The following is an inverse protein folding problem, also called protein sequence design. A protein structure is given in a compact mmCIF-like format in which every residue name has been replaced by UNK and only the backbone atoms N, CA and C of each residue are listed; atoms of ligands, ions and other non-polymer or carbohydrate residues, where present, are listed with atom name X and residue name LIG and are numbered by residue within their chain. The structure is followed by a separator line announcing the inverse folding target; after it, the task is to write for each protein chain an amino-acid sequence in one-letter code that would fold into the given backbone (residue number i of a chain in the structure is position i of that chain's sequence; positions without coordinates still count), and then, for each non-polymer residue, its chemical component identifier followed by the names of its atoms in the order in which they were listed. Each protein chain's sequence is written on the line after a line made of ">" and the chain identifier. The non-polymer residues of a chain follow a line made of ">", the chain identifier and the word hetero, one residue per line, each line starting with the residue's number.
data_IF_801864515825
#
_entry.id   IF_801864515825
#
_cell.length_a   1.000
_cell.length_b   1.000
_cell.length_c   1.000
_cell.angle_alpha   90.00
_cell.angle_beta   90.00
_cell.angle_gamma   90.00
#
_symmetry.space_group_name_H-M   'P 1'
#
loop_
_entity.id
_entity.type
_entity.pdbx_description
1 polymer ?
#
# COMPACT_ATOMS: atom_id res chain seq x y z
N UNK A 1 -11.14 -9.57 -3.86
CA UNK A 1 -10.96 -8.08 -4.00
C UNK A 1 -12.47 -7.68 -4.14
N UNK A 2 -12.49 -6.50 -3.67
CA UNK A 2 -13.94 -5.97 -3.96
C UNK A 2 -13.19 -4.72 -4.94
N UNK A 3 -14.46 -4.64 -5.91
CA UNK A 3 -14.69 -3.92 -7.33
C UNK A 3 -15.51 -2.88 -6.97
N UNK A 4 -14.89 -1.65 -7.17
CA UNK A 4 -15.40 -0.73 -6.69
C UNK A 4 -15.98 0.64 -8.10
N UNK A 5 -16.79 1.23 -8.97
CA UNK A 5 -17.13 1.85 -9.71
C UNK A 5 -17.55 3.37 -9.36
N UNK A 6 -17.02 4.10 -8.84
CA UNK A 6 -17.19 5.63 -8.00
C UNK A 6 -17.35 6.87 -9.36
N UNK A 7 -17.99 7.39 -9.34
CA UNK A 7 -18.04 7.95 -10.55
C UNK A 7 -17.78 9.93 -9.62
N UNK A 8 -16.34 10.26 -9.94
CA UNK A 8 -16.07 11.49 -9.51
C UNK A 8 -16.19 12.71 -10.30
N UNK A 9 -16.36 13.57 -9.89
CA UNK A 9 -16.02 15.11 -11.23
C UNK A 9 -17.29 15.59 -12.02
N UNK A 10 -17.87 14.68 -12.38
CA UNK A 10 -19.26 14.06 -13.32
C UNK A 10 -18.43 13.49 -14.74
N UNK A 11 -16.81 13.34 -14.38
CA UNK A 11 -16.37 12.58 -16.12
C UNK A 11 -15.07 11.91 -15.50
N UNK A 12 -14.96 11.55 -14.52
CA UNK A 12 -13.93 10.64 -13.51
C UNK A 12 -14.29 9.52 -13.45
N UNK A 13 -14.03 8.14 -13.65
CA UNK A 13 -14.48 7.02 -12.77
C UNK A 13 -13.39 6.57 -12.52
N UNK A 14 -13.46 6.27 -10.71
CA UNK A 14 -12.63 5.73 -10.11
C UNK A 14 -12.73 4.55 -9.97
N UNK A 15 -11.79 3.20 -10.48
CA UNK A 15 -12.20 1.94 -10.53
C UNK A 15 -11.08 2.00 -9.01
N UNK A 16 -11.67 1.02 -7.88
CA UNK A 16 -11.02 0.66 -6.55
C UNK A 16 -11.06 -0.86 -6.49
N UNK A 17 -9.86 -0.98 -6.31
CA UNK A 17 -9.03 -2.48 -6.06
C UNK A 17 -8.76 -2.37 -4.64
N UNK A 18 -10.09 -3.16 -3.37
CA UNK A 18 -10.24 -3.57 -2.22
C UNK A 18 -9.52 -4.85 -2.10
N UNK A 19 -7.90 -5.07 -1.94
CA UNK A 19 -7.35 -6.65 -1.12
C UNK A 19 -6.98 -6.50 -0.08
N UNK A 20 -8.56 -6.98 0.46
CA UNK A 20 -8.42 -7.32 2.12
C UNK A 20 -6.99 -8.12 2.55
N UNK A 21 -6.78 -7.90 3.68
CA UNK A 21 -5.46 -8.43 4.34
C UNK A 21 -5.87 -9.79 4.66
N UNK A 22 -5.91 -10.97 4.19
CA UNK A 22 -6.27 -12.03 5.05
C UNK A 22 -5.46 -12.56 4.17
N UNK A 23 -4.59 -13.65 4.79
CA UNK A 23 -2.93 -14.15 4.22
C UNK A 23 -3.50 -15.13 3.08
N UNK A 24 -4.57 -15.88 2.93
CA UNK A 24 -5.13 -16.83 2.10
C UNK A 24 -5.89 -16.16 0.71
N UNK A 25 -6.06 -14.94 0.88
CA UNK A 25 -6.62 -13.87 -0.33
C UNK A 25 -5.04 -14.03 -1.06
N UNK A 26 -4.32 -12.79 -0.33
CA UNK A 26 -3.11 -12.18 -0.84
C UNK A 26 -2.37 -13.02 -1.40
N UNK A 27 -1.75 -14.18 -1.05
CA UNK A 27 -1.16 -15.53 -1.98
C UNK A 27 -1.66 -15.60 -3.32
N UNK A 28 -2.96 -15.87 -3.52
CA UNK A 28 -3.93 -16.57 -4.91
C UNK A 28 -3.16 -14.96 -5.51
N UNK A 29 -3.75 -13.79 -5.40
CA UNK A 29 -3.73 -12.48 -5.82
C UNK A 29 -2.04 -11.69 -6.31
N UNK A 30 -1.38 -12.26 -5.81
CA UNK A 30 -0.07 -11.68 -6.09
C UNK A 30 0.72 -12.77 -6.98
N UNK A 31 0.76 -14.13 -6.60
CA UNK A 31 1.28 -14.96 -7.46
C UNK A 31 0.14 -15.29 -9.15
N UNK A 32 -1.46 -15.52 -8.80
CA UNK A 32 -1.53 -15.72 -10.24
C UNK A 32 -2.12 -14.85 -10.91
N UNK A 33 -2.23 -13.36 -10.15
CA UNK A 33 -2.89 -12.33 -11.20
C UNK A 33 -1.84 -11.26 -10.93
N UNK A 34 -0.85 -11.77 -10.47
CA UNK A 34 0.52 -9.87 -10.59
C UNK A 34 0.31 -9.49 -11.38
N UNK A 35 0.68 -9.70 -12.56
CA UNK A 35 0.64 -8.92 -14.08
C UNK A 35 -0.47 -8.06 -14.32
N UNK A 36 -2.08 -8.51 -14.00
CA UNK A 36 -3.32 -7.90 -14.10
C UNK A 36 -3.56 -6.96 -13.22
N UNK A 37 -3.15 -7.12 -12.29
CA UNK A 37 -3.31 -6.29 -10.59
C UNK A 37 -2.07 -5.33 -11.03
N UNK A 38 -1.51 -5.09 -11.95
CA UNK A 38 -0.06 -4.27 -11.59
C UNK A 38 -0.32 -3.38 -12.74
N UNK A 39 -0.82 -3.68 -13.80
CA UNK A 39 -1.03 -2.91 -15.11
C UNK A 39 -1.80 -1.65 -14.82
N UNK A 40 -1.63 -0.46 -15.72
CA UNK A 40 -2.98 0.83 -16.03
C UNK A 40 -2.89 1.22 -14.14
N UNK A 41 -1.85 0.83 -13.74
CA UNK A 41 -1.85 1.66 -11.96
C UNK A 41 -1.78 2.85 -12.32
N UNK A 42 -3.01 3.64 -12.23
CA UNK A 42 -2.78 5.24 -11.76
C UNK A 42 -2.10 5.92 -10.43
N UNK A 43 -2.82 5.20 -9.27
CA UNK A 43 -2.86 5.16 -8.11
C UNK A 43 -2.81 4.11 -7.03
N UNK A 44 -1.33 4.33 -6.64
CA UNK A 44 -1.55 2.59 -5.04
C UNK A 44 -1.27 3.47 -3.38
N UNK A 45 -2.34 2.76 -3.00
CA UNK A 45 -2.67 3.81 -1.55
C UNK A 45 -2.10 1.70 -1.15
N UNK A 46 -0.92 2.53 -0.55
CA UNK A 46 -0.76 1.03 1.10
C UNK A 46 -1.05 1.58 2.26
N UNK A 47 -1.62 0.94 3.17
CA UNK A 47 -2.41 1.14 4.74
C UNK A 47 -1.63 0.69 5.32
N UNK A 48 -0.78 0.73 6.15
CA UNK A 48 0.44 0.67 7.19
C UNK A 48 -0.30 0.75 8.60
N UNK A 49 -0.33 -0.24 9.12
CA UNK A 49 -0.66 0.02 11.16
C UNK A 49 0.42 0.88 11.37
N UNK A 50 0.55 1.77 12.50
CA UNK A 50 0.88 2.72 13.56
C UNK A 50 1.60 1.69 14.52
N UNK A 51 0.55 1.07 14.65
CA UNK A 51 0.25 -0.10 16.12
C UNK A 51 -0.74 -1.10 15.71
N UNK A 52 0.75 -2.34 15.81
CA UNK A 52 0.31 -3.73 15.52
C UNK A 52 1.22 -4.52 16.77
N UNK A 53 0.90 -5.20 17.64
CA UNK A 53 0.61 -6.81 18.48
C UNK A 53 1.50 -7.97 17.68
N UNK A 54 1.86 -7.79 16.79
CA UNK A 54 2.12 -8.76 15.72
C UNK A 54 3.04 -8.08 14.92
N UNK A 55 4.48 -8.75 15.41
CA UNK A 55 5.54 -8.81 14.60
C UNK A 55 5.55 -8.96 12.83
N UNK A 56 4.87 -10.26 13.14
CA UNK A 56 4.72 -11.15 11.62
C UNK A 56 3.54 -10.46 10.89
N UNK A 57 2.61 -10.02 11.37
CA UNK A 57 1.48 -9.77 9.93
C UNK A 57 2.28 -8.41 9.39
N UNK A 58 3.17 -7.91 10.32
CA UNK A 58 3.93 -6.16 9.76
C UNK A 58 4.34 -6.88 8.54
N UNK A 59 6.01 -7.70 8.68
CA UNK A 59 6.56 -8.09 7.94
C UNK A 59 6.48 -8.92 6.79
N UNK A 60 4.70 -9.81 6.82
CA UNK A 60 4.42 -10.19 5.53
C UNK A 60 3.55 -8.99 5.06
N UNK A 61 2.99 -8.46 5.25
CA UNK A 61 2.41 -7.41 4.87
C UNK A 61 3.50 -6.17 4.37
N UNK A 62 4.49 -6.18 4.65
CA UNK A 62 6.01 -4.98 4.40
C UNK A 62 6.21 -5.97 2.83
N UNK A 63 6.75 -7.62 3.12
CA UNK A 63 6.69 -7.83 1.68
C UNK A 63 5.94 -8.78 1.08
N UNK A 64 4.69 -8.42 0.93
CA UNK A 64 3.52 -8.48 0.00
C UNK A 64 3.78 -6.84 -0.95
N UNK A 65 4.08 -5.97 -0.30
CA UNK A 65 4.44 -4.22 -0.37
C UNK A 65 5.36 -4.28 -1.33
N UNK A 66 6.28 -5.00 -0.96
CA UNK A 66 7.55 -5.23 -2.09
C UNK A 66 7.66 -5.86 -3.57
N UNK A 67 6.86 -7.45 -3.19
CA UNK A 67 6.60 -7.84 -4.53
C UNK A 67 5.05 -6.92 -5.06
N UNK A 68 4.49 -6.15 -4.78
CA UNK A 68 4.09 -5.43 -5.68
C UNK A 68 4.49 -4.21 -6.42
N UNK A 69 5.38 -3.39 -5.39
CA UNK A 69 6.14 -2.43 -6.01
C UNK A 69 7.42 -2.49 -7.13
N UNK A 70 7.75 -3.86 -7.00
CA UNK A 70 8.85 -4.36 -8.26
C UNK A 70 7.72 -4.71 -9.39
N UNK A 71 6.69 -5.31 -9.45
CA UNK A 71 5.65 -5.16 -10.71
C UNK A 71 4.69 -4.20 -11.24
N UNK A 72 4.89 -2.79 -10.03
CA UNK A 72 4.00 -1.59 -10.36
C UNK A 72 5.82 -1.15 -11.04
N UNK A 73 6.54 -0.79 -10.87
CA UNK A 73 7.58 -0.65 -11.61
C UNK A 73 7.85 -0.89 -12.68
N UNK A 74 7.26 -1.87 -12.99
CA UNK A 74 8.07 -2.61 -14.64
C UNK A 74 6.40 -2.27 -15.50
N UNK A 75 5.40 -2.47 -14.84
CA UNK A 75 3.73 -2.34 -15.55
C UNK A 75 3.43 -0.99 -15.53
N UNK A 76 3.77 0.00 -14.73
CA UNK A 76 2.75 1.22 -14.23
C UNK A 76 3.76 2.41 -13.91
N UNK A 77 4.80 2.80 -14.89
CA UNK A 77 5.51 3.61 -14.60
C UNK A 77 5.32 5.16 -13.54
N UNK A 78 4.13 5.57 -14.04
CA UNK A 78 3.52 6.62 -13.74
C UNK A 78 2.30 6.67 -12.48
N UNK A 79 2.50 5.52 -12.02
CA UNK A 79 2.17 5.15 -10.98
C UNK A 79 1.93 5.86 -9.91
N UNK A 80 1.54 6.74 -9.21
CA UNK A 80 1.69 7.67 -7.73
C UNK A 80 1.29 6.67 -6.65
N UNK A 81 2.21 6.67 -5.95
CA UNK A 81 2.11 5.95 -4.71
C UNK A 81 1.84 6.66 -2.96
N UNK A 82 1.31 6.81 -2.57
CA UNK A 82 0.54 6.73 -1.54
C UNK A 82 0.82 5.82 -0.26
N UNK A 83 0.99 6.43 1.04
CA UNK A 83 1.04 5.86 1.90
C UNK A 83 0.10 6.46 3.14
N UNK A 84 -0.56 5.80 3.84
CA UNK A 84 -1.47 6.21 4.85
C UNK A 84 -0.72 5.08 6.51
N UNK A 85 -0.51 6.31 7.05
CA UNK A 85 -0.60 5.36 8.51
C UNK A 85 -1.90 5.41 9.02
N UNK A 86 -2.66 4.20 9.65
CA UNK A 86 -3.27 4.07 10.61
C UNK A 86 -3.66 3.64 12.03
N UNK A 87 -4.47 3.19 12.92
CA UNK A 87 -4.45 3.06 14.35
C UNK A 87 -3.38 3.90 15.01
N UNK A 88 -3.57 5.21 15.04
CA UNK A 88 -2.94 6.34 15.48
C UNK A 88 -3.39 6.71 17.16
N UNK A 89 -4.59 5.98 17.14
CA UNK A 89 -5.66 5.71 18.40
C UNK A 89 -4.68 4.80 19.38
N UNK A 90 -3.74 4.20 18.83
CA UNK A 90 -3.27 3.15 19.68
C UNK A 90 -1.70 3.53 19.95
N UNK A 91 -1.43 4.52 19.42
CA UNK A 91 -0.25 5.02 19.24
C UNK A 91 -0.42 6.47 20.94
N UNK A 92 0.95 6.87 21.70
CA UNK A 92 0.27 7.85 22.67
C UNK A 92 0.62 9.04 21.29
N UNK A 93 0.28 10.24 21.94
CA UNK A 93 0.19 11.43 20.64
C UNK A 93 1.93 11.80 20.66
N UNK A 94 2.59 12.00 21.89
CA UNK A 94 3.89 12.30 21.41
C UNK A 94 4.91 11.55 21.09
N UNK A 95 4.33 10.28 20.51
CA UNK A 95 5.29 9.15 20.09
C UNK A 95 5.11 8.82 18.90
N UNK A 96 3.61 9.52 18.07
CA UNK A 96 3.20 9.17 16.71
C UNK A 96 4.37 10.41 15.62
N UNK A 97 4.92 10.96 16.14
CA UNK A 97 6.16 11.25 15.24
C UNK A 97 7.07 10.32 14.54
N UNK A 98 7.50 10.50 15.76
CA UNK A 98 9.06 9.59 15.89
C UNK A 98 8.80 8.17 15.21
N UNK A 99 7.36 7.24 15.82
CA UNK A 99 7.00 6.16 14.63
C UNK A 99 6.86 6.14 13.56
N UNK A 100 6.22 7.10 13.01
CA UNK A 100 5.85 7.67 11.46
C UNK A 100 7.36 7.43 10.96
N UNK A 101 8.05 8.26 11.32
CA UNK A 101 9.46 8.68 10.84
C UNK A 101 10.57 7.40 11.15
N UNK A 102 10.24 6.90 12.19
CA UNK A 102 11.02 5.24 12.35
C UNK A 102 10.61 4.08 11.21
N UNK A 103 9.16 4.34 10.71
CA UNK A 103 8.81 3.44 9.37
C UNK A 103 8.54 4.23 8.28
N UNK A 104 9.18 4.92 8.25
CA UNK A 104 9.23 5.63 6.96
C UNK A 104 10.30 5.43 6.51
N UNK A 105 11.19 5.58 7.31
CA UNK A 105 13.12 5.42 6.97
C UNK A 105 13.09 3.84 6.85
N UNK A 106 13.24 3.41 7.88
CA UNK A 106 13.27 1.69 7.80
C UNK A 106 12.93 0.99 6.96
N UNK A 107 11.67 0.64 7.05
CA UNK A 107 10.94 -0.45 6.05
C UNK A 107 9.98 0.65 4.65
N UNK A 108 10.11 1.53 4.51
CA UNK A 108 9.38 2.46 3.44
C UNK A 108 10.47 2.91 2.03
N UNK A 109 11.57 3.86 2.77
CA UNK A 109 12.12 4.82 1.86
C UNK A 109 12.70 3.62 1.13
N UNK A 110 13.61 2.69 0.87
CA UNK A 110 14.26 1.60 0.21
C UNK A 110 13.85 0.97 -0.98
N UNK A 111 11.71 1.67 -0.69
CA UNK A 111 11.52 1.26 -2.08
C UNK A 111 10.81 2.32 -2.72
N UNK A 112 10.91 3.23 -2.74
CA UNK A 112 10.77 4.90 -3.47
C UNK A 112 11.63 5.19 -4.37
N UNK A 113 12.80 4.80 -4.28
CA UNK A 113 13.49 5.27 -5.69
C UNK A 113 13.12 4.78 -6.88
N UNK A 114 13.18 5.99 -7.61
CA UNK A 114 12.49 6.31 -8.81
C UNK A 114 10.70 6.38 -9.25
N UNK A 115 9.85 6.26 -8.14
CA UNK A 115 8.19 6.84 -8.22
C UNK A 115 7.73 7.78 -7.05
N UNK A 116 6.86 8.47 -7.92
CA UNK A 116 6.32 9.79 -7.24
C UNK A 116 5.51 9.13 -5.70
N UNK A 117 5.71 9.34 -4.72
CA UNK A 117 5.46 8.83 -3.47
C UNK A 117 5.40 10.44 -2.72
N UNK A 118 4.19 9.97 -2.05
CA UNK A 118 3.38 10.99 -0.72
C UNK A 118 3.39 10.20 0.04
N UNK A 119 2.80 10.89 1.53
CA UNK A 119 2.83 10.04 2.70
C UNK A 119 1.93 10.93 3.83
N UNK A 120 0.99 10.05 4.28
CA UNK A 120 -0.62 10.65 4.90
C UNK A 120 -0.22 10.02 6.49
#
# INVERSE_FOLDING_TARGET
>A
VEHSHLRFLGNVTLTLWDYGGQDVFMENYFESQKDHISRNVRVMIYVAALAGNDQRDAEEGLTYFKNYMKSLRSLSKEAHVYVLFYKFDLVPENDREARCEQHYSELLLPYFAGIITQIF
#
